data_IF_552733341064
#
_entry.id   IF_552733341064
#
_cell.length_a   1.000
_cell.length_b   1.000
_cell.length_c   1.000
_cell.angle_alpha   90.00
_cell.angle_beta   90.00
_cell.angle_gamma   90.00
#
_symmetry.space_group_name_H-M   'P 1'
#
loop_
_entity.id
_entity.type
_entity.pdbx_description
1 polymer ?
#
# COMPACT_ATOMS: atom_id res chain seq x y z
N UNK A 1 -3.52 0.30 10.34
CA UNK A 1 -3.96 1.42 11.20
C UNK A 1 -3.92 2.76 10.99
N UNK A 2 -4.60 3.91 12.08
CA UNK A 2 -5.13 5.10 12.05
C UNK A 2 -4.20 5.89 11.75
N UNK A 3 -4.04 6.45 11.04
CA UNK A 3 -3.07 7.78 10.72
C UNK A 3 -3.88 8.95 11.19
N UNK A 4 -4.35 9.14 12.36
CA UNK A 4 -5.05 9.99 13.28
C UNK A 4 -4.29 11.25 13.22
N UNK A 5 -4.41 12.28 12.54
CA UNK A 5 -3.92 13.17 12.61
C UNK A 5 -2.58 13.72 11.66
N UNK A 6 -2.15 12.90 11.00
CA UNK A 6 -0.95 12.73 9.91
C UNK A 6 -1.40 13.12 8.43
N UNK A 7 -2.87 13.00 8.35
CA UNK A 7 -3.60 13.38 6.83
C UNK A 7 -3.80 15.01 7.10
N UNK A 8 -3.40 15.86 5.76
CA UNK A 8 -3.55 17.12 6.43
C UNK A 8 -5.14 16.69 5.86
N UNK A 9 -6.27 18.42 6.56
CA UNK A 9 -7.23 18.67 6.19
C UNK A 9 -7.17 19.12 4.62
N UNK A 10 -8.74 19.03 4.16
CA UNK A 10 -8.99 19.83 2.85
C UNK A 10 -8.32 19.60 1.36
N UNK A 11 -7.94 18.30 1.70
CA UNK A 11 -7.54 17.23 0.35
C UNK A 11 -8.28 16.41 -0.48
N UNK A 12 -8.68 16.60 -1.05
CA UNK A 12 -9.65 15.69 -2.63
C UNK A 12 -9.94 14.24 -2.01
N UNK A 13 -10.88 13.39 -2.26
CA UNK A 13 -10.35 12.05 -1.63
C UNK A 13 -9.18 11.15 -2.26
N UNK A 14 -9.05 11.71 -3.82
CA UNK A 14 -8.00 11.19 -4.51
C UNK A 14 -6.75 11.56 -3.99
N UNK A 15 -6.07 12.76 -3.02
CA UNK A 15 -5.18 13.24 -2.45
C UNK A 15 -5.01 12.48 -1.42
N UNK A 16 -6.19 12.44 -0.30
CA UNK A 16 -5.96 11.80 1.15
C UNK A 16 -5.77 10.13 0.78
N UNK A 17 -6.13 9.43 -0.28
CA UNK A 17 -5.42 8.14 -0.61
C UNK A 17 -4.55 7.87 -0.86
N UNK A 18 -4.05 8.83 -1.75
CA UNK A 18 -2.79 9.02 -2.21
C UNK A 18 -1.30 9.22 -0.87
N UNK A 19 -2.04 10.31 -0.19
CA UNK A 19 -1.28 10.31 1.12
C UNK A 19 -1.24 9.68 2.19
N UNK A 20 -2.48 8.81 2.55
CA UNK A 20 -2.18 7.85 3.12
C UNK A 20 -1.44 6.51 2.42
N UNK A 21 -1.61 6.01 1.06
CA UNK A 21 -0.76 5.21 0.72
C UNK A 21 0.87 5.30 1.03
N UNK A 22 0.93 6.83 1.14
CA UNK A 22 2.47 7.18 1.41
C UNK A 22 2.43 7.01 2.81
N UNK A 23 1.98 7.50 4.01
CA UNK A 23 2.35 7.41 5.19
C UNK A 23 2.50 5.90 5.51
N UNK A 24 1.86 4.95 4.65
CA UNK A 24 1.51 3.09 4.86
C UNK A 24 2.57 2.62 4.62
N UNK A 25 3.65 3.11 2.78
CA UNK A 25 4.52 2.95 2.31
C UNK A 25 5.95 2.84 3.56
N UNK A 26 5.81 4.01 3.98
CA UNK A 26 6.72 5.09 4.68
C UNK A 26 6.59 3.90 6.30
N UNK A 27 5.52 4.08 6.61
CA UNK A 27 5.70 2.99 8.25
C UNK A 27 5.93 1.55 8.16
N UNK A 28 5.32 1.06 7.00
CA UNK A 28 5.42 -0.23 6.73
C UNK A 28 7.38 -0.56 6.86
N UNK A 29 7.88 0.45 5.98
CA UNK A 29 9.29 0.23 6.16
C UNK A 29 10.00 0.28 7.18
N UNK A 30 9.91 0.83 8.12
CA UNK A 30 10.12 1.73 9.55
C UNK A 30 9.97 0.16 10.33
N UNK A 31 8.94 -0.88 10.38
CA UNK A 31 8.18 -1.61 10.52
C UNK A 31 9.00 -2.80 10.76
N UNK A 32 9.00 -3.10 9.17
CA UNK A 32 10.54 -3.91 8.54
C UNK A 32 12.22 -3.91 9.48
N UNK A 33 12.31 -2.67 8.88
CA UNK A 33 13.21 -2.72 10.00
C UNK A 33 13.73 -2.25 10.86
N UNK A 34 12.63 -2.64 12.27
CA UNK A 34 12.38 -2.95 13.55
C UNK A 34 12.12 -4.68 13.41
N UNK A 35 11.73 -5.22 12.62
CA UNK A 35 11.45 -6.97 12.61
C UNK A 35 10.10 -7.14 12.82
N UNK A 36 9.07 -5.94 13.09
CA UNK A 36 7.79 -5.91 13.38
C UNK A 36 6.99 -6.62 11.83
N UNK A 37 7.58 -7.63 11.52
CA UNK A 37 6.72 -8.08 9.94
C UNK A 37 5.87 -8.20 9.54
N UNK A 38 4.63 -8.76 10.46
CA UNK A 38 3.10 -8.84 10.46
C UNK A 38 2.68 -7.51 10.53
N UNK A 39 3.37 -6.46 11.12
CA UNK A 39 2.81 -5.33 10.92
C UNK A 39 3.47 -4.27 9.47
N UNK A 40 4.64 -4.63 9.22
CA UNK A 40 4.92 -4.13 8.04
C UNK A 40 4.03 -4.28 6.97
N UNK A 41 3.68 -6.08 6.83
CA UNK A 41 2.94 -6.96 5.93
C UNK A 41 1.63 -6.03 5.96
N UNK A 42 1.04 -5.91 7.03
CA UNK A 42 -0.23 -5.24 6.52
C UNK A 42 -0.47 -3.69 6.33
N UNK A 43 0.89 -2.83 6.52
CA UNK A 43 0.99 -1.75 6.50
C UNK A 43 1.44 -1.23 4.55
N UNK A 44 2.37 -2.36 4.38
CA UNK A 44 2.52 -2.17 2.87
C UNK A 44 0.91 -3.00 2.18
N UNK A 45 0.23 -3.85 2.45
CA UNK A 45 -1.03 -3.91 1.83
C UNK A 45 -2.00 -3.03 1.55
N UNK A 46 -2.05 -2.09 2.85
CA UNK A 46 -3.02 -1.01 2.88
C UNK A 46 -2.33 0.07 2.02
N UNK A 47 -1.50 0.19 2.15
CA UNK A 47 -0.62 1.33 0.95
C UNK A 47 -0.52 0.81 -0.40
N UNK A 48 -0.66 -0.49 -0.70
CA UNK A 48 -1.24 -0.69 -1.99
C UNK A 48 -2.59 -0.78 -2.55
N UNK A 49 -3.89 -1.33 -1.82
CA UNK A 49 -5.14 -1.08 -1.81
C UNK A 49 -5.50 0.62 -2.13
N UNK A 50 -4.68 1.32 -0.94
CA UNK A 50 -4.88 3.21 -1.08
C UNK A 50 -4.77 3.66 -2.39
N UNK A 51 -3.48 3.22 -2.95
CA UNK A 51 -2.91 4.05 -4.05
C UNK A 51 -3.60 3.05 -5.46
N UNK A 52 -3.75 2.03 -5.20
CA UNK A 52 -5.16 1.38 -6.09
C UNK A 52 -6.66 2.23 -6.29
N UNK A 53 -6.89 2.59 -4.99
CA UNK A 53 -8.29 3.37 -5.35
C UNK A 53 -8.03 4.44 -5.63
N UNK A 54 -6.98 5.11 -5.30
CA UNK A 54 -6.35 6.70 -5.85
C UNK A 54 -6.36 6.49 -7.43
N UNK A 55 -5.75 6.10 -7.99
CA UNK A 55 -5.45 5.77 -9.80
C UNK A 55 -7.07 5.55 -9.73
N UNK A 56 -7.64 4.51 -9.79
CA UNK A 56 -8.94 4.32 -9.73
C UNK A 56 -9.90 5.24 -10.02
N UNK A 57 -9.87 6.35 -9.52
CA UNK A 57 -10.77 7.42 -9.34
C UNK A 57 -10.06 8.68 -10.75
N UNK A 58 -8.99 8.44 -11.44
CA UNK A 58 -8.64 9.18 -12.59
C UNK A 58 -9.27 8.15 -13.55
N UNK A 59 -10.02 7.24 -13.55
CA UNK A 59 -10.70 6.48 -14.67
C UNK A 59 -12.29 6.36 -14.51
N UNK A 60 -12.63 6.59 -13.78
CA UNK A 60 -13.72 5.98 -13.11
C UNK A 60 -14.81 6.60 -12.31
N UNK A 61 -15.56 7.64 -12.40
CA UNK A 61 -16.48 8.08 -10.94
C UNK A 61 -17.11 7.00 -10.74
N UNK A 62 -17.36 6.07 -11.35
CA UNK A 62 -18.41 4.40 -10.71
C UNK A 62 -17.05 3.82 -10.63
N UNK A 63 -16.55 3.79 -9.90
CA UNK A 63 -15.25 2.64 -9.09
C UNK A 63 -16.27 2.83 -7.93
N UNK A 64 -17.62 1.68 -7.81
CA UNK A 64 -18.27 1.36 -6.88
C UNK A 64 -17.78 1.49 -5.72
N UNK A 65 -18.23 1.47 -4.35
CA UNK A 65 -17.62 1.27 -3.31
C UNK A 65 -17.29 -0.40 -2.98
N UNK A 66 -17.04 -1.07 -4.09
CA UNK A 66 -17.00 -2.79 -4.29
C UNK A 66 -15.47 -2.47 -3.63
N UNK A 67 -15.64 -3.37 -2.21
CA UNK A 67 -14.76 -3.66 -1.69
C UNK A 67 -14.16 -4.88 -2.27
N UNK A 68 -14.09 -5.06 -3.22
CA UNK A 68 -13.08 -6.34 -4.16
C UNK A 68 -11.78 -5.49 -4.63
N UNK A 69 -10.62 -5.81 -3.67
CA UNK A 69 -9.70 -5.84 -4.39
C UNK A 69 -9.00 -6.03 -5.28
N UNK A 70 -9.50 -7.64 -6.29
CA UNK A 70 -9.34 -8.08 -7.00
C UNK A 70 -9.79 -7.46 -8.57
N UNK A 71 -10.89 -7.10 -8.66
CA UNK A 71 -11.84 -6.68 -9.48
C UNK A 71 -10.98 -5.08 -9.73
N UNK A 72 -10.54 -4.45 -8.53
CA UNK A 72 -9.81 -2.92 -8.75
C UNK A 72 -8.62 -3.10 -9.37
N UNK A 73 -7.97 -4.49 -8.54
CA UNK A 73 -6.40 -4.87 -9.61
C UNK A 73 -6.27 -5.20 -11.14
N UNK A 74 -7.46 -5.67 -11.33
CA UNK A 74 -7.67 -6.58 -12.73
C UNK A 74 -8.59 -5.24 -13.83
N UNK A 75 -8.73 -4.42 -12.94
CA UNK A 75 -9.22 -3.30 -13.78
C UNK A 75 -7.95 -2.27 -14.27
N UNK A 76 -7.16 -1.72 -12.74
CA UNK A 76 -6.01 -0.71 -13.20
C UNK A 76 -4.71 -1.73 -14.31
N UNK A 77 -4.81 -3.23 -14.15
CA UNK A 77 -4.29 -3.88 -15.10
C UNK A 77 -4.81 -3.65 -16.20
N UNK A 78 -5.89 -4.17 -16.80
CA UNK A 78 -6.31 -3.74 -17.99
C UNK A 78 -6.30 -1.89 -19.04
N UNK A 79 -6.22 -1.18 -18.33
CA UNK A 79 -5.79 -0.37 -18.39
C UNK A 79 -4.36 -0.01 -18.65
N UNK A 80 -3.57 -0.56 -18.53
CA UNK A 80 -2.02 -0.36 -18.14
C UNK A 80 -1.16 0.30 -17.08
N UNK A 81 -2.00 0.53 -16.39
CA UNK A 81 -1.33 1.55 -15.18
C UNK A 81 -0.52 0.73 -14.23
N UNK A 82 -0.34 -0.57 -14.41
CA UNK A 82 -0.52 -1.59 -13.58
C UNK A 82 0.22 -2.61 -14.30
N UNK A 83 1.78 -2.46 -14.57
CA UNK A 83 2.30 -3.42 -15.60
C UNK A 83 3.66 -4.13 -14.80
N UNK A 84 4.08 -4.10 -13.75
CA UNK A 84 4.82 -4.42 -12.97
C UNK A 84 4.31 -5.79 -12.08
N UNK A 85 3.15 -5.82 -11.92
CA UNK A 85 2.66 -6.66 -10.53
C UNK A 85 1.70 -7.45 -11.60
N UNK A 86 1.95 -8.81 -10.99
CA UNK A 86 1.07 -9.87 -11.65
C UNK A 86 -0.46 -10.44 -10.98
N UNK A 87 -1.35 -11.33 -11.26
CA UNK A 87 -1.83 -11.71 -10.96
C UNK A 87 -1.44 -12.76 -10.03
N UNK A 88 -0.30 -13.81 -9.72
CA UNK A 88 0.54 -14.15 -9.24
C UNK A 88 0.87 -13.54 -8.26
N UNK A 89 1.40 -12.29 -8.43
CA UNK A 89 2.09 -11.73 -7.38
C UNK A 89 1.02 -11.20 -6.48
N UNK A 90 -0.01 -10.43 -6.80
CA UNK A 90 -1.43 -9.97 -5.99
C UNK A 90 -1.61 -11.08 -5.19
N UNK A 91 -2.47 -12.50 -5.86
CA UNK A 91 -2.63 -13.98 -4.69
C UNK A 91 -1.24 -14.21 -3.83
N UNK A 92 -0.26 -14.21 -4.50
CA UNK A 92 0.92 -14.10 -3.45
C UNK A 92 1.02 -13.32 -2.20
N UNK A 93 0.76 -11.77 -2.78
CA UNK A 93 0.97 -10.87 -1.40
C UNK A 93 -0.55 -11.14 -0.54
N UNK A 94 -1.67 -11.92 -0.95
CA UNK A 94 -2.72 -12.04 -0.48
C UNK A 94 -2.37 -13.12 0.54
N UNK A 95 -1.62 -14.16 0.37
CA UNK A 95 -1.28 -15.67 1.47
C UNK A 95 -0.89 -14.51 1.96
N UNK A 96 0.87 -13.86 2.15
CA UNK A 96 1.35 -13.57 2.68
C UNK A 96 1.24 -12.74 3.57
N UNK A 97 -0.04 -12.01 3.47
CA UNK A 97 -1.00 -10.78 4.89
C UNK A 97 -1.50 -12.21 5.30
N UNK A 98 -2.24 -13.28 4.87
CA UNK A 98 -2.83 -14.00 5.61
C UNK A 98 -2.21 -15.03 6.50
N UNK A 99 -1.16 -15.65 5.91
CA UNK A 99 -0.11 -15.60 6.90
C UNK A 99 0.83 -15.17 8.03
N UNK A 100 1.14 -13.54 7.45
CA UNK A 100 1.24 -12.99 8.77
C UNK A 100 -0.11 -12.68 10.19
N UNK A 101 -1.18 -13.00 9.18
CA UNK A 101 -1.91 -12.65 10.38
C UNK A 101 -2.61 -13.88 11.18
N UNK A 102 -1.85 -14.91 10.81
CA UNK A 102 -1.64 -16.59 11.30
C UNK A 102 -0.33 -16.34 12.19
N UNK A 103 0.61 -15.33 12.02
CA UNK A 103 1.85 -15.80 12.98
C UNK A 103 2.48 -16.55 12.10
N UNK A 104 2.40 -16.59 10.92
CA UNK A 104 3.42 -17.54 10.12
C UNK A 104 4.91 -16.66 10.07
N UNK A 105 5.94 -17.64 10.08
CA UNK A 105 7.10 -16.76 10.31
C UNK A 105 7.39 -16.40 8.54
N UNK A 106 7.30 -14.93 8.20
CA UNK A 106 7.19 -14.89 6.41
C UNK A 106 8.05 -13.91 6.19
N UNK A 107 9.17 -13.91 6.83
CA UNK A 107 10.27 -12.62 6.78
C UNK A 107 10.94 -12.54 5.58
N UNK A 108 11.76 -13.53 4.74
CA UNK A 108 12.08 -13.85 3.86
C UNK A 108 11.39 -13.75 2.22
N UNK A 109 10.20 -14.07 2.58
CA UNK A 109 9.23 -14.02 1.63
C UNK A 109 9.13 -12.22 1.57
N UNK A 110 8.81 -11.95 2.30
CA UNK A 110 8.59 -10.56 2.94
C UNK A 110 9.76 -9.78 2.03
N UNK A 111 10.95 -9.98 1.92
CA UNK A 111 12.45 -9.85 2.15
C UNK A 111 11.92 -9.81 0.10
N UNK A 112 12.23 -10.60 -0.75
CA UNK A 112 12.22 -10.99 -1.81
C UNK A 112 11.01 -10.14 -2.34
N UNK A 113 10.06 -10.21 -1.96
CA UNK A 113 8.61 -9.56 -2.10
C UNK A 113 8.92 -8.28 -2.65
N UNK A 114 9.56 -7.47 -1.43
CA UNK A 114 9.64 -6.11 -1.27
C UNK A 114 10.45 -5.24 -2.73
N UNK A 115 11.08 -5.69 -3.82
CA UNK A 115 11.27 -5.54 -5.16
C UNK A 115 10.25 -5.65 -5.87
N UNK A 116 9.32 -6.43 -6.11
CA UNK A 116 8.21 -6.31 -6.71
C UNK A 116 7.14 -5.42 -6.58
N UNK A 117 7.09 -5.47 -4.73
CA UNK A 117 6.07 -4.21 -4.69
C UNK A 117 6.98 -2.72 -4.59
N UNK A 118 8.43 -2.51 -4.75
CA UNK A 118 8.63 -0.98 -5.02
C UNK A 118 8.29 -0.70 -5.87
N UNK A 119 8.35 -1.45 -7.10
CA UNK A 119 8.05 -1.60 -8.99
C UNK A 119 6.91 -1.36 -9.07
N UNK A 120 5.42 -1.44 -8.14
CA UNK A 120 4.49 -1.81 -8.48
C UNK A 120 3.90 0.03 -8.12
N UNK A 121 4.79 0.11 -6.37
CA UNK A 121 4.04 1.31 -6.07
C UNK A 121 4.77 2.56 -7.20
N UNK A 122 6.03 2.00 -7.46
CA UNK A 122 6.19 3.62 -8.20
C UNK A 122 5.05 3.98 -9.97
N UNK A 123 5.01 2.38 -10.38
CA UNK A 123 3.53 2.89 -10.86
C UNK A 123 2.79 3.40 -10.35
N UNK A 124 2.09 3.10 -9.46
CA UNK A 124 1.25 3.91 -9.09
C UNK A 124 1.67 5.39 -8.26
N UNK A 125 2.42 5.84 -8.49
CA UNK A 125 3.07 7.22 -8.07
C UNK A 125 2.96 7.14 -6.68
N UNK A 126 3.10 6.50 -5.92
CA UNK A 126 3.08 6.17 -4.68
C UNK A 126 5.17 7.19 -4.33
N UNK A 127 5.83 5.93 -4.77
CA UNK A 127 7.00 6.16 -4.81
C UNK A 127 7.78 6.79 -5.94
N UNK A 128 9.04 7.49 -5.67
CA UNK A 128 9.46 7.93 -4.55
C UNK A 128 8.93 9.09 -3.83
N UNK A 129 8.81 9.07 -2.37
CA UNK A 129 8.25 9.96 -1.19
C UNK A 129 9.40 11.23 -1.13
N UNK A 130 9.18 12.37 -1.72
CA UNK A 130 10.03 13.00 -1.39
C UNK A 130 10.50 13.61 -0.01
N UNK A 131 11.60 14.28 0.12
CA UNK A 131 11.89 14.99 1.74
C UNK A 131 11.09 15.89 1.80
N UNK A 132 10.19 15.60 3.07
CA UNK A 132 9.35 16.68 3.98
C UNK A 132 7.99 16.69 3.42
N UNK A 133 7.90 15.54 2.50
CA UNK A 133 6.08 15.32 1.93
C UNK A 133 5.26 15.13 2.55
N UNK A 134 5.75 14.09 3.99
CA UNK A 134 5.25 13.55 4.47
C UNK A 134 5.58 14.13 6.22
N UNK A 135 4.93 14.74 7.17
CA UNK A 135 4.80 14.74 8.37
C UNK A 135 5.95 13.72 8.84
N UNK A 136 6.64 14.04 10.08
CA UNK A 136 7.50 13.04 11.06
C UNK A 136 6.65 12.16 11.79
N UNK A 137 6.66 11.08 11.66
CA UNK A 137 6.13 9.68 12.22
C UNK A 137 6.67 10.25 13.71
N UNK A 138 5.72 11.10 14.77
CA UNK A 138 6.04 10.97 16.31
C UNK A 138 5.73 9.72 16.92
N UNK A 139 7.40 9.16 17.46
CA UNK A 139 7.00 7.79 18.24
C UNK A 139 6.47 8.25 19.40
N UNK A 140 4.66 7.49 19.47
CA UNK A 140 4.46 7.34 20.85
C UNK A 140 5.20 6.15 21.15
N UNK A 141 6.50 5.95 22.02
CA UNK A 141 6.76 5.27 22.68
C UNK A 141 5.64 5.06 23.87
N UNK A 142 4.42 3.85 23.61
CA UNK A 142 3.68 3.66 24.45
C UNK A 142 4.58 2.82 25.80
#
# INVERSE_FOLDING_TARGET
MPHFGLIPHGLSPKEELMFRAKLHVRGGRIRYERGEIPDAIAAFYDSFISAMRSKAMDHSDKIDDSDDEKELFNFLREKGIINSFTEDDFESFQDLLDRAFRNVVVSQELGNFLDTFNRVMSELGVIPIKDGELPEEQSVTL
#
